data_IF_819266102472
#
_entry.id   IF_819266102472
#
_cell.length_a   1.000
_cell.length_b   1.000
_cell.length_c   1.000
_cell.angle_alpha   90.00
_cell.angle_beta   90.00
_cell.angle_gamma   90.00
#
_symmetry.space_group_name_H-M   'P 1'
#
loop_
_entity.id
_entity.type
_entity.pdbx_description
1 polymer ?
#
# COMPACT_ATOMS: atom_id res chain seq x y z
N UNK A 1 16.21 -18.92 -17.41
CA UNK A 1 15.84 -17.30 -17.83
C UNK A 1 14.49 -17.13 -17.42
N UNK A 2 14.57 -16.29 -16.06
CA UNK A 2 13.25 -15.00 -15.86
C UNK A 2 13.00 -15.71 -14.61
N UNK A 3 12.88 -16.12 -13.56
CA UNK A 3 12.28 -16.08 -12.62
C UNK A 3 11.09 -14.92 -12.11
N UNK A 4 10.17 -14.88 -12.69
CA UNK A 4 9.20 -14.00 -12.46
C UNK A 4 8.03 -14.69 -12.09
N UNK A 5 8.13 -14.36 -10.80
CA UNK A 5 6.92 -14.84 -9.87
C UNK A 5 5.44 -14.46 -10.33
N UNK A 6 4.54 -14.90 -11.15
CA UNK A 6 3.44 -14.37 -12.41
C UNK A 6 2.67 -13.96 -11.34
N UNK A 7 2.03 -12.69 -11.25
CA UNK A 7 1.09 -11.95 -10.52
C UNK A 7 1.23 -11.37 -9.17
N UNK A 8 2.88 -10.22 -8.76
CA UNK A 8 2.55 -9.74 -7.79
C UNK A 8 3.30 -8.36 -8.26
N UNK A 9 4.56 -8.38 -9.13
CA UNK A 9 5.34 -7.55 -9.46
C UNK A 9 5.70 -7.51 -11.04
N UNK A 10 6.11 -6.60 -11.48
CA UNK A 10 7.77 -6.56 -12.43
C UNK A 10 8.72 -5.86 -12.09
N UNK A 11 9.98 -5.99 -12.48
CA UNK A 11 10.74 -5.22 -11.70
C UNK A 11 12.22 -5.04 -12.96
N UNK A 12 12.19 -3.81 -13.60
CA UNK A 12 12.33 -3.65 -14.95
C UNK A 12 13.35 -2.20 -14.70
N UNK A 13 14.79 -2.01 -15.43
CA UNK A 13 15.69 -1.19 -15.35
C UNK A 13 15.82 -0.61 -13.23
N UNK A 14 15.22 -0.86 -12.38
CA UNK A 14 15.05 -0.26 -11.32
C UNK A 14 14.13 0.36 -11.17
N UNK A 15 12.72 0.11 -11.99
CA UNK A 15 11.18 0.20 -11.62
C UNK A 15 10.54 -0.83 -11.23
N UNK A 16 10.09 -0.82 -10.00
CA UNK A 16 9.37 -1.93 -9.24
C UNK A 16 7.69 -1.78 -9.43
N UNK A 17 7.18 -2.39 -10.50
CA UNK A 17 5.93 -2.10 -10.87
C UNK A 17 4.74 -3.50 -9.89
N UNK A 18 4.28 -2.90 -8.96
CA UNK A 18 3.65 -3.83 -8.05
C UNK A 18 2.19 -4.05 -8.39
N UNK A 19 1.43 -5.25 -8.41
CA UNK A 19 -0.27 -5.06 -8.47
C UNK A 19 -0.90 -4.88 -7.14
N UNK A 20 -2.53 -5.30 -7.45
CA UNK A 20 -3.49 -5.01 -6.52
C UNK A 20 -2.97 -6.07 -5.39
N UNK A 21 -3.09 -4.92 -4.21
CA UNK A 21 -2.82 -5.89 -2.86
C UNK A 21 -1.35 -5.59 -2.33
N UNK A 22 -0.27 -5.80 -2.85
CA UNK A 22 0.62 -5.59 -2.41
C UNK A 22 1.50 -4.52 -2.20
N UNK A 23 2.24 -4.63 -1.01
CA UNK A 23 2.36 -3.90 -0.36
C UNK A 23 4.03 -3.98 -0.50
N UNK A 24 4.76 -3.10 -1.04
CA UNK A 24 6.77 -2.94 -0.84
C UNK A 24 6.90 -2.61 0.47
N UNK A 25 7.77 -2.92 1.50
CA UNK A 25 8.40 -2.59 2.45
C UNK A 25 9.66 -2.25 2.55
N UNK A 26 10.49 -1.28 2.46
CA UNK A 26 11.58 -0.82 2.35
C UNK A 26 12.24 -0.64 3.72
N UNK A 27 12.93 -1.38 4.35
CA UNK A 27 14.01 -1.86 5.23
C UNK A 27 15.39 -1.72 5.56
N UNK A 28 15.94 -0.65 5.19
CA UNK A 28 17.20 0.03 5.41
C UNK A 28 17.93 -0.97 4.08
N UNK A 29 18.64 -1.94 3.46
CA UNK A 29 18.98 -2.39 2.76
C UNK A 29 18.02 -3.31 1.99
N UNK A 30 16.93 -4.03 2.63
CA UNK A 30 16.29 -4.89 2.26
C UNK A 30 14.82 -4.76 1.75
N UNK A 31 14.54 -5.03 0.91
CA UNK A 31 13.10 -5.18 0.07
C UNK A 31 11.98 -6.55 0.11
N UNK A 32 11.60 -5.96 0.82
CA UNK A 32 9.74 -6.92 1.06
C UNK A 32 8.63 -6.62 0.39
N UNK A 33 8.26 -7.96 -0.36
CA UNK A 33 6.95 -7.71 -0.55
C UNK A 33 5.47 -8.79 -0.07
N UNK A 34 5.00 -8.05 0.49
CA UNK A 34 3.87 -8.78 1.31
C UNK A 34 2.53 -8.44 0.36
N UNK A 35 1.67 -9.52 0.60
CA UNK A 35 0.54 -9.55 0.27
C UNK A 35 -0.55 -9.87 1.20
N UNK A 36 -1.66 -9.63 1.38
CA UNK A 36 -2.77 -9.82 2.35
C UNK A 36 -3.54 -11.52 1.08
N UNK A 37 -3.61 -12.71 1.95
CA UNK A 37 -4.72 -13.51 1.25
C UNK A 37 -5.18 -14.61 2.05
N UNK A 38 -6.56 -14.87 2.21
CA UNK A 38 -7.31 -15.40 3.67
C UNK A 38 -7.38 -14.95 4.26
N UNK A 39 -6.75 -13.87 4.69
CA UNK A 39 -6.47 -13.13 6.12
C UNK A 39 -4.72 -13.49 6.99
N UNK A 40 -3.91 -14.20 5.71
CA UNK A 40 -2.26 -14.42 5.77
C UNK A 40 -1.66 -13.48 5.40
N UNK A 41 -0.43 -13.02 5.64
CA UNK A 41 0.16 -12.23 4.90
C UNK A 41 1.47 -13.35 4.20
N UNK A 42 1.53 -13.00 3.36
CA UNK A 42 2.54 -14.26 2.74
C UNK A 42 4.00 -12.34 2.14
N UNK A 43 4.96 -12.66 2.00
CA UNK A 43 6.48 -12.51 2.19
C UNK A 43 7.34 -12.38 1.05
N UNK A 44 7.87 -11.53 0.38
CA UNK A 44 8.83 -12.06 -0.77
C UNK A 44 10.03 -11.17 -0.61
N UNK A 45 11.25 -11.52 -0.24
CA UNK A 45 12.63 -10.78 0.04
C UNK A 45 12.97 -10.50 -1.23
N UNK A 46 13.65 -9.26 -1.70
CA UNK A 46 14.22 -9.33 -3.06
C UNK A 46 15.21 -9.17 -2.43
N UNK A 47 16.44 -9.61 -2.95
CA UNK A 47 18.14 -9.03 -2.44
C UNK A 47 18.75 -7.75 -3.85
N UNK A 48 20.07 -7.23 -3.52
CA UNK A 48 20.60 -6.60 -4.34
C UNK A 48 18.90 -5.67 -5.37
N UNK A 49 18.51 -4.68 -5.23
CA UNK A 49 17.86 -3.75 -5.97
C UNK A 49 18.14 -2.18 -6.22
N UNK A 50 18.44 -1.95 -7.23
CA UNK A 50 18.99 -0.63 -7.57
C UNK A 50 17.19 0.19 -8.25
N UNK A 51 16.63 -0.15 -6.96
CA UNK A 51 15.71 0.50 -7.16
C UNK A 51 15.32 2.22 -6.95
N UNK A 52 15.02 2.56 -8.40
CA UNK A 52 14.66 4.16 -8.68
C UNK A 52 13.55 4.44 -8.41
N UNK A 53 12.39 3.75 -8.82
CA UNK A 53 11.07 4.20 -8.34
C UNK A 53 9.84 2.72 -8.06
N UNK A 54 9.07 2.56 -7.63
CA UNK A 54 7.63 1.79 -7.17
C UNK A 54 6.88 2.89 -7.92
N UNK A 55 6.09 2.02 -8.50
CA UNK A 55 4.92 1.91 -9.15
C UNK A 55 3.51 0.93 -8.94
N UNK A 56 2.80 1.31 -8.88
CA UNK A 56 1.18 -0.10 -9.34
C UNK A 56 0.59 0.29 -10.00
N UNK A 57 0.21 -0.76 -10.53
CA UNK A 57 -0.76 -0.99 -11.41
C UNK A 57 -2.20 -1.98 -10.92
N UNK A 58 -2.79 -1.47 -10.41
CA UNK A 58 -4.06 -2.35 -10.09
C UNK A 58 -5.50 -1.85 -10.29
N UNK A 59 -6.01 -1.99 -9.57
CA UNK A 59 -7.61 -1.45 -9.63
C UNK A 59 -8.35 -0.21 -9.66
N UNK A 60 -8.98 0.45 -10.26
CA UNK A 60 -8.98 2.01 -9.51
C UNK A 60 -9.87 1.90 -8.76
N UNK A 61 -10.40 1.03 -7.96
CA UNK A 61 -11.09 1.00 -6.89
C UNK A 61 -9.98 1.00 -5.71
N UNK A 62 -8.82 0.82 -5.21
CA UNK A 62 -7.75 0.37 -4.80
C UNK A 62 -7.06 1.66 -4.05
N UNK A 63 -6.76 1.77 -3.30
CA UNK A 63 -6.22 2.76 -2.72
C UNK A 63 -4.65 2.47 -2.07
N UNK A 64 -3.91 3.79 -2.34
CA UNK A 64 -2.83 3.76 -2.19
C UNK A 64 -2.19 4.65 -1.01
N UNK A 65 -1.77 3.56 -0.25
CA UNK A 65 -0.98 4.13 0.95
C UNK A 65 0.22 3.88 1.46
N UNK A 66 0.69 5.14 1.71
CA UNK A 66 2.20 5.17 1.78
C UNK A 66 2.71 5.78 3.12
N UNK A 67 3.82 5.15 3.71
CA UNK A 67 4.47 5.94 5.25
C UNK A 67 5.44 5.69 5.29
N UNK A 68 5.92 6.16 6.39
CA UNK A 68 7.32 5.98 7.00
C UNK A 68 7.36 5.44 8.56
N UNK A 69 8.35 4.89 9.39
CA UNK A 69 8.11 3.94 10.56
C UNK A 69 9.12 4.78 11.00
N UNK A 70 9.42 5.21 12.40
CA UNK A 70 10.47 5.38 13.07
C UNK A 70 10.93 4.54 14.41
N UNK A 71 12.45 4.31 14.73
CA UNK A 71 13.44 5.18 14.10
C UNK A 71 13.67 4.40 13.22
N UNK A 72 14.48 5.35 12.27
CA UNK A 72 15.52 5.15 10.65
C UNK A 72 14.81 5.03 9.36
N UNK A 73 14.99 5.07 8.74
CA UNK A 73 14.31 4.92 7.17
C UNK A 73 13.58 3.93 6.75
N UNK A 74 12.52 3.00 7.34
CA UNK A 74 11.74 2.09 6.76
C UNK A 74 10.42 3.30 6.22
N UNK A 75 10.23 2.65 4.80
CA UNK A 75 9.22 3.18 4.06
C UNK A 75 8.32 2.03 3.39
N UNK A 76 7.06 2.85 3.70
CA UNK A 76 6.29 1.08 2.92
C UNK A 76 5.17 1.57 1.71
N UNK A 77 5.00 1.46 0.41
CA UNK A 77 4.00 1.91 -1.05
C UNK A 77 3.34 0.50 -0.70
N UNK A 78 2.07 0.85 -0.18
CA UNK A 78 0.88 -0.55 -0.45
C UNK A 78 -0.32 0.32 -1.46
N UNK A 79 -0.36 -0.68 -2.60
CA UNK A 79 -1.71 -0.74 -3.08
C UNK A 79 -3.20 -1.43 -2.77
N UNK A 80 -3.91 -1.41 -1.75
CA UNK A 80 -4.65 -1.83 -0.89
C UNK A 80 -5.84 -2.04 -1.65
N UNK A 81 -6.68 -3.25 -1.67
CA UNK A 81 -8.13 -3.69 -2.16
C UNK A 81 -8.85 -3.78 -1.52
N UNK A 82 -8.47 -3.95 -0.06
CA UNK A 82 -9.70 -3.27 1.01
C UNK A 82 -8.79 -2.92 2.24
N UNK A 83 -9.97 -2.20 3.22
CA UNK A 83 -9.30 -1.63 4.01
C UNK A 83 -9.23 -2.51 5.55
N UNK A 84 -9.56 -3.90 5.19
CA UNK A 84 -9.65 -5.14 6.12
C UNK A 84 -8.46 -5.84 5.87
N UNK A 85 -7.82 -5.65 4.73
CA UNK A 85 -6.62 -6.00 4.39
C UNK A 85 -5.80 -4.96 4.70
N UNK A 86 -5.83 -3.66 4.36
CA UNK A 86 -4.97 -2.88 4.79
C UNK A 86 -4.38 -2.89 6.20
N UNK A 87 -5.72 -2.96 6.93
CA UNK A 87 -5.45 -3.60 8.38
C UNK A 87 -4.86 -4.49 8.86
N UNK A 88 -4.77 -5.34 8.27
CA UNK A 88 -3.83 -6.69 8.30
C UNK A 88 -2.14 -6.49 8.33
N UNK A 89 -2.45 -5.74 6.95
CA UNK A 89 -1.22 -5.22 6.03
C UNK A 89 -0.44 -4.50 7.34
N UNK A 90 -0.37 -3.14 7.70
CA UNK A 90 -0.42 -2.40 8.75
C UNK A 90 -0.19 -2.50 10.03
N UNK A 91 -1.09 -3.50 10.69
CA UNK A 91 -0.23 -4.53 12.07
C UNK A 91 0.70 -5.11 11.52
N UNK A 92 0.94 -5.88 10.64
CA UNK A 92 2.12 -6.69 10.16
C UNK A 92 2.81 -6.29 10.00
N UNK A 93 3.38 -4.99 9.61
CA UNK A 93 3.73 -3.74 9.63
C UNK A 93 4.63 -3.20 10.88
N UNK A 94 3.94 -2.87 11.36
CA UNK A 94 4.01 -1.92 13.20
C UNK A 94 4.54 -3.40 13.62
N UNK A 95 4.17 -4.42 13.91
CA UNK A 95 4.61 -6.10 14.49
C UNK A 95 5.92 -6.20 14.41
N UNK A 96 6.62 -6.66 12.72
CA UNK A 96 7.54 -6.79 11.98
C UNK A 96 8.18 -6.38 12.24
N UNK A 97 8.54 -4.41 12.45
CA UNK A 97 9.47 -4.26 12.72
C UNK A 97 9.95 -3.40 13.42
N UNK A 98 9.11 -3.58 14.90
CA UNK A 98 8.94 -2.95 16.00
C UNK A 98 9.05 -1.40 16.05
N UNK A 99 8.10 -0.48 15.10
CA UNK A 99 8.67 0.18 14.40
C UNK A 99 7.42 1.31 14.90
N UNK A 100 7.72 2.68 14.94
CA UNK A 100 6.20 3.31 14.93
C UNK A 100 5.72 4.21 13.95
N UNK A 101 4.90 4.29 13.02
CA UNK A 101 4.37 5.14 12.51
C UNK A 101 4.87 6.70 11.92
N UNK A 102 6.08 7.21 11.44
CA UNK A 102 5.66 8.73 11.82
C UNK A 102 5.11 9.68 10.24
N UNK A 103 4.78 8.74 9.46
CA UNK A 103 3.97 9.49 8.54
C UNK A 103 2.95 8.46 7.71
N UNK A 104 1.57 8.81 7.44
CA UNK A 104 0.70 7.96 7.01
C UNK A 104 0.33 8.74 5.84
N UNK A 105 -0.29 8.37 4.50
CA UNK A 105 -1.07 8.75 3.77
C UNK A 105 -1.77 8.13 3.12
N UNK A 106 -3.25 8.48 2.64
CA UNK A 106 -3.95 7.46 2.27
C UNK A 106 -4.76 8.03 0.65
N UNK A 107 -4.17 7.94 -0.26
CA UNK A 107 -4.81 8.42 -2.13
C UNK A 107 -6.06 7.73 -2.42
N UNK A 108 -7.18 8.01 -2.47
CA UNK A 108 -7.84 7.62 -3.13
C UNK A 108 -9.28 8.13 -3.98
N UNK A 109 -9.47 7.27 -4.94
CA UNK A 109 -10.46 7.70 -5.81
C UNK A 109 -11.72 7.81 -4.75
N UNK A 110 -12.81 9.26 -4.55
CA UNK A 110 -13.40 8.85 -3.59
C UNK A 110 -15.08 8.11 -4.54
N UNK A 111 -15.03 8.09 -5.91
CA UNK A 111 -16.19 7.48 -6.75
C UNK A 111 -15.89 6.83 -7.48
N UNK A 112 -14.92 5.58 -7.05
CA UNK A 112 -14.30 4.95 -8.16
C UNK A 112 -14.79 4.81 -9.24
N UNK A 113 -16.46 4.01 -8.99
CA UNK A 113 -17.00 4.03 -10.06
C UNK A 113 -17.99 4.77 -10.86
N UNK A 114 -18.22 6.39 -10.62
CA UNK A 114 -18.66 7.72 -11.08
C UNK A 114 -20.35 7.30 -10.72
N UNK A 115 -20.28 6.58 -10.09
CA UNK A 115 -21.73 6.54 -9.81
C UNK A 115 -22.81 7.49 -9.48
N UNK A 116 -21.76 8.58 -8.76
CA UNK A 116 -22.08 9.54 -8.06
C UNK A 116 -22.90 9.61 -7.07
N UNK A 117 -23.06 8.51 -6.43
CA UNK A 117 -23.85 8.59 -5.33
C UNK A 117 -23.06 8.81 -4.03
N UNK A 118 -24.04 10.12 -3.56
CA UNK A 118 -22.88 10.65 -2.11
C UNK A 118 -22.86 9.65 -0.92
N UNK A 119 -23.89 8.58 -0.65
CA UNK A 119 -23.90 8.19 0.64
C UNK A 119 -22.94 6.97 0.08
N UNK A 120 -22.22 6.54 -0.93
CA UNK A 120 -21.47 5.46 -1.26
C UNK A 120 -19.97 6.23 -1.39
N UNK A 121 -20.01 7.51 -1.91
CA UNK A 121 -18.85 7.86 -1.66
C UNK A 121 -18.77 8.43 -0.46
N UNK A 122 -19.61 8.73 0.63
CA UNK A 122 -19.41 9.40 1.49
C UNK A 122 -18.60 8.37 2.72
N UNK A 123 -19.25 7.16 2.27
CA UNK A 123 -18.81 5.68 3.20
C UNK A 123 -17.15 5.38 2.68
N UNK A 124 -17.04 5.45 1.88
CA UNK A 124 -15.87 5.19 1.52
C UNK A 124 -14.71 6.10 1.77
N UNK A 125 -14.82 7.19 1.60
CA UNK A 125 -14.25 8.42 2.30
C UNK A 125 -14.33 7.98 3.84
N UNK A 126 -15.57 7.93 4.63
CA UNK A 126 -15.13 7.11 6.31
C UNK A 126 -14.14 6.55 6.53
N UNK A 127 -14.91 5.37 5.81
CA UNK A 127 -14.00 3.81 6.03
C UNK A 127 -12.56 4.16 6.11
N UNK A 128 -11.80 4.76 4.84
CA UNK A 128 -10.31 5.20 4.81
C UNK A 128 -9.50 5.89 5.66
N UNK A 129 -10.71 7.18 6.22
CA UNK A 129 -10.56 7.91 7.18
C UNK A 129 -10.08 7.19 8.26
N UNK A 130 -11.00 6.73 8.81
CA UNK A 130 -11.44 5.95 10.33
C UNK A 130 -10.12 4.54 10.64
N UNK A 131 -10.17 4.50 8.96
CA UNK A 131 -8.90 3.11 9.23
C UNK A 131 -7.08 3.95 9.53
N UNK A 132 -6.95 5.36 8.45
CA UNK A 132 -5.86 6.10 8.92
C UNK A 132 -5.76 6.79 10.13
N UNK A 133 -6.64 6.93 10.82
CA UNK A 133 -6.87 7.53 12.23
C UNK A 133 -6.50 6.60 13.20
N UNK A 134 -6.98 5.19 13.09
CA UNK A 134 -6.62 4.33 14.09
C UNK A 134 -5.51 4.14 14.03
N UNK A 135 -4.50 4.28 13.24
CA UNK A 135 -2.63 3.86 12.79
C UNK A 135 -2.33 4.86 13.51
N UNK A 136 -2.75 5.92 12.26
CA UNK A 136 -1.45 7.44 12.54
C UNK A 136 -2.67 8.64 12.63
N UNK A 137 -2.18 9.26 13.78
CA UNK A 137 -3.45 10.41 14.45
C UNK A 137 -3.43 11.63 13.17
N UNK A 138 -2.22 12.21 12.91
CA UNK A 138 -2.00 13.21 12.06
C UNK A 138 -1.22 12.60 10.33
N UNK A 139 -2.41 11.64 10.10
CA UNK A 139 -2.70 10.67 8.24
C UNK A 139 -3.29 11.83 7.52
N UNK A 140 -2.65 11.85 6.16
CA UNK A 140 -3.05 12.54 5.14
C UNK A 140 -4.41 12.14 4.26
N UNK A 141 -5.09 12.21 3.90
CA UNK A 141 -6.26 11.88 3.31
C UNK A 141 -6.16 12.52 2.06
N UNK A 142 -6.00 12.23 0.88
CA UNK A 142 -5.97 12.55 -0.43
C UNK A 142 -6.98 12.24 -1.73
N UNK A 143 -7.70 12.71 -2.35
CA UNK A 143 -8.60 12.30 -3.17
C UNK A 143 -8.38 13.10 -4.62
N UNK A 144 -8.39 11.62 -5.06
CA UNK A 144 -7.57 11.78 -6.33
C UNK A 144 -8.91 11.03 -7.30
N UNK A 145 -9.38 12.00 -8.46
CA UNK A 145 -10.27 10.99 -9.08
C UNK A 145 -9.56 10.87 -10.50
N UNK A 146 -7.86 10.85 -10.95
CA UNK A 146 -7.13 10.48 -11.65
C UNK A 146 -6.19 9.28 -11.37
N UNK A 147 -6.41 8.34 -10.15
CA UNK A 147 -5.67 7.23 -9.76
C UNK A 147 -6.24 6.66 -11.24
N UNK A 148 -5.16 5.88 -11.94
CA UNK A 148 -4.61 5.22 -12.76
C UNK A 148 -5.50 4.06 -12.87
N UNK A 149 -6.70 4.27 -13.92
CA UNK A 149 -7.51 3.15 -14.36
C UNK A 149 -6.83 1.67 -14.73
#
# INVERSE_FOLDING_TARGET
MDDETPGWFTLHEGVLKIWEGVCVLILEEELQLCKVRNGKIFKIALESFNLKKVSSDGFWSCVEILGTLEPGHCLFYYHAETPDNAKIMLKNISNSTGRQFSSLSIRLDPDPLRTRNTKEVSKRISTWSQLGQHFFKDFRLVFDANMPL
#
